data_IF_391901551831
#
_entry.id   IF_391901551831
#
_cell.length_a   1.000
_cell.length_b   1.000
_cell.length_c   1.000
_cell.angle_alpha   90.00
_cell.angle_beta   90.00
_cell.angle_gamma   90.00
#
_symmetry.space_group_name_H-M   'P 1'
#
loop_
_entity.id
_entity.type
_entity.pdbx_description
1 polymer ?
#
# COMPACT_ATOMS: atom_id res chain seq x y z
N UNK A 1 -31.94 -26.69 21.61
CA UNK A 1 -32.04 -25.44 22.56
C UNK A 1 -30.08 -25.64 23.23
N UNK A 2 -29.28 -24.62 22.24
CA UNK A 2 -28.00 -24.21 22.70
C UNK A 2 -27.41 -23.83 21.59
N UNK A 3 -27.98 -22.06 21.09
CA UNK A 3 -27.23 -21.13 21.42
C UNK A 3 -26.58 -20.76 20.50
N UNK A 4 -26.59 -19.80 19.43
CA UNK A 4 -26.17 -18.95 18.75
C UNK A 4 -25.42 -18.00 18.79
N UNK A 5 -24.80 -17.66 20.17
CA UNK A 5 -24.33 -16.06 20.71
C UNK A 5 -23.22 -15.77 20.69
N UNK A 6 -22.11 -16.28 20.34
CA UNK A 6 -20.90 -15.75 20.69
C UNK A 6 -20.33 -15.48 19.46
N UNK A 7 -20.84 -15.31 18.02
CA UNK A 7 -19.94 -14.38 16.84
C UNK A 7 -20.48 -13.00 16.67
N UNK A 8 -21.81 -12.16 17.00
CA UNK A 8 -22.62 -11.23 16.85
C UNK A 8 -21.89 -9.98 17.25
N UNK A 9 -21.19 -9.94 18.29
CA UNK A 9 -20.75 -8.79 19.15
C UNK A 9 -19.35 -8.04 18.60
N UNK A 10 -18.86 -8.57 17.51
CA UNK A 10 -17.42 -8.35 16.98
C UNK A 10 -17.62 -7.35 15.58
N UNK A 11 -18.65 -7.41 15.11
CA UNK A 11 -18.60 -6.60 13.64
C UNK A 11 -19.14 -5.58 13.64
N UNK A 12 -20.68 -5.36 14.86
CA UNK A 12 -21.15 -4.17 14.85
C UNK A 12 -19.94 -2.85 15.13
N UNK A 13 -19.25 -3.46 16.60
CA UNK A 13 -18.57 -2.48 17.28
C UNK A 13 -17.01 -1.73 16.62
N UNK A 14 -16.90 -2.20 15.43
CA UNK A 14 -16.11 -2.31 14.32
C UNK A 14 -16.51 -1.30 13.69
N UNK A 15 -17.78 -1.48 13.17
CA UNK A 15 -18.38 -0.79 11.88
C UNK A 15 -18.87 1.00 12.84
N UNK A 16 -18.59 0.83 14.50
CA UNK A 16 -19.06 2.40 15.00
C UNK A 16 -17.76 2.96 15.07
N UNK A 17 -16.83 2.66 15.15
CA UNK A 17 -15.21 3.46 15.26
C UNK A 17 -15.36 3.78 13.64
N UNK A 18 -15.86 3.63 12.43
CA UNK A 18 -15.85 3.94 10.97
C UNK A 18 -16.61 5.00 10.91
N UNK A 19 -17.34 5.86 11.58
CA UNK A 19 -18.33 6.48 11.64
C UNK A 19 -18.78 7.90 10.42
N UNK A 20 -17.20 8.35 10.47
CA UNK A 20 -16.99 9.08 9.86
C UNK A 20 -15.62 9.85 10.06
N UNK A 21 -14.78 10.21 9.46
CA UNK A 21 -13.56 10.75 9.31
C UNK A 21 -13.45 12.02 8.58
N UNK A 22 -13.21 12.76 9.27
CA UNK A 22 -13.08 14.58 8.54
C UNK A 22 -11.88 15.58 9.22
N UNK A 23 -10.34 15.30 8.68
CA UNK A 23 -9.90 16.14 9.40
C UNK A 23 -8.80 16.58 8.25
N UNK A 24 -8.29 17.71 8.86
CA UNK A 24 -7.04 18.26 8.60
C UNK A 24 -5.95 17.18 8.90
N UNK A 25 -4.56 17.76 8.03
CA UNK A 25 -3.41 16.94 8.17
C UNK A 25 -3.28 16.09 9.62
N UNK A 26 -3.20 14.82 9.80
CA UNK A 26 -2.76 13.66 10.64
C UNK A 26 -1.59 13.48 10.52
N UNK A 27 -0.39 13.63 11.54
CA UNK A 27 1.27 13.08 11.69
C UNK A 27 0.57 11.38 11.63
N UNK A 28 1.59 10.57 10.18
CA UNK A 28 1.51 9.57 10.43
C UNK A 28 1.71 8.61 11.93
N UNK A 29 1.42 7.36 11.86
CA UNK A 29 1.88 6.85 12.85
C UNK A 29 2.90 6.25 13.32
N UNK A 30 3.67 5.66 14.22
CA UNK A 30 4.60 4.90 13.78
C UNK A 30 5.12 3.80 13.28
N UNK A 31 6.37 3.08 13.00
CA UNK A 31 6.71 1.83 12.06
C UNK A 31 6.46 0.65 12.88
N UNK A 32 6.69 0.52 14.11
CA UNK A 32 7.05 0.00 14.96
C UNK A 32 6.70 -1.59 14.95
N UNK A 33 5.27 -1.55 15.05
CA UNK A 33 3.95 -2.86 14.51
C UNK A 33 4.37 -3.44 13.15
N UNK A 34 4.21 -2.19 12.12
CA UNK A 34 4.81 -2.89 10.94
C UNK A 34 6.05 -3.55 10.69
N UNK A 35 6.99 -2.69 11.19
CA UNK A 35 8.65 -3.29 11.44
C UNK A 35 8.75 -4.62 12.07
N UNK A 36 8.63 -4.57 12.36
CA UNK A 36 8.10 -6.13 13.81
C UNK A 36 7.46 -7.01 12.99
N UNK A 37 6.75 -6.58 11.83
CA UNK A 37 6.70 -8.03 10.83
C UNK A 37 7.38 -8.54 10.02
N UNK A 38 8.28 -7.10 9.52
CA UNK A 38 9.62 -8.06 8.73
C UNK A 38 10.50 -8.65 9.19
N UNK A 39 10.94 -9.94 9.00
CA UNK A 39 11.62 -10.81 9.04
C UNK A 39 12.76 -11.17 7.69
N UNK A 40 14.01 -11.31 8.10
CA UNK A 40 15.16 -11.69 7.20
C UNK A 40 15.58 -13.28 8.11
N UNK A 41 15.65 -13.43 6.99
CA UNK A 41 16.29 -14.97 7.85
C UNK A 41 17.50 -15.62 6.45
N UNK A 42 18.84 -14.85 5.99
CA UNK A 42 19.60 -15.23 5.71
C UNK A 42 20.38 -16.28 4.84
N UNK A 43 19.78 -17.54 6.57
CA UNK A 43 20.16 -18.89 6.63
C UNK A 43 19.72 -19.69 5.56
N UNK A 44 18.51 -19.23 5.25
CA UNK A 44 17.26 -19.89 4.46
C UNK A 44 17.19 -19.55 3.28
N UNK A 45 17.62 -18.13 2.46
CA UNK A 45 17.45 -17.61 1.78
C UNK A 45 16.03 -16.96 1.95
N UNK A 46 15.64 -16.12 2.66
CA UNK A 46 14.11 -15.70 3.13
C UNK A 46 14.03 -14.42 3.44
N UNK A 47 13.27 -13.34 3.37
CA UNK A 47 12.56 -12.30 3.75
C UNK A 47 11.06 -12.82 3.89
N UNK A 48 10.67 -11.89 4.48
CA UNK A 48 8.88 -12.28 5.01
C UNK A 48 8.66 -11.21 5.45
N UNK A 49 7.56 -11.08 5.27
CA UNK A 49 6.72 -9.44 5.91
C UNK A 49 5.44 -10.42 6.68
N UNK A 50 5.17 -10.39 8.02
CA UNK A 50 4.58 -11.22 8.28
C UNK A 50 4.32 -12.81 8.00
N UNK A 51 3.37 -13.54 6.75
CA UNK A 51 3.24 -15.19 6.70
C UNK A 51 3.46 -14.64 4.78
N UNK A 52 4.02 -13.45 4.53
CA UNK A 52 4.08 -13.34 3.02
C UNK A 52 5.75 -13.71 3.15
N UNK A 53 6.06 -13.80 1.94
CA UNK A 53 7.61 -14.10 1.13
C UNK A 53 7.59 -12.89 0.38
N UNK A 54 8.55 -12.45 0.31
CA UNK A 54 9.06 -11.35 -0.11
C UNK A 54 10.38 -11.33 -0.60
N UNK A 55 10.74 -10.34 -1.03
CA UNK A 55 12.30 -10.47 -2.34
C UNK A 55 12.74 -8.84 -2.38
N UNK A 56 13.60 -9.11 -1.84
CA UNK A 56 14.76 -7.96 -2.05
C UNK A 56 14.91 -7.34 -3.42
N UNK A 57 14.81 -6.88 -4.15
CA UNK A 57 15.20 -6.48 -5.69
C UNK A 57 15.49 -4.82 -5.74
N UNK A 58 16.93 -4.79 -6.51
CA UNK A 58 16.79 -3.59 -7.13
C UNK A 58 16.40 -2.89 -7.85
N UNK A 59 15.87 -1.74 -7.66
CA UNK A 59 15.82 -0.82 -8.37
C UNK A 59 15.94 -0.36 -10.26
N UNK A 60 17.06 -0.45 -10.12
CA UNK A 60 17.65 -0.85 -11.27
C UNK A 60 17.65 -1.97 -12.13
N UNK A 61 17.20 -3.07 -11.22
CA UNK A 61 16.47 -4.49 -12.49
C UNK A 61 14.84 -4.24 -12.92
N UNK A 62 14.35 -3.72 -11.68
CA UNK A 62 12.80 -3.29 -11.59
C UNK A 62 12.39 -2.13 -13.45
N UNK A 63 13.94 -1.53 -13.48
CA UNK A 63 13.75 -0.34 -14.42
C UNK A 63 14.41 -0.82 -15.62
N UNK A 64 14.84 -1.55 -15.63
CA UNK A 64 15.44 -2.80 -16.67
C UNK A 64 14.16 -3.50 -17.27
N UNK A 65 13.51 -4.43 -16.35
CA UNK A 65 11.96 -5.14 -17.06
C UNK A 65 10.82 -4.25 -17.18
N UNK A 66 10.55 -2.75 -17.01
CA UNK A 66 9.98 -1.75 -17.29
C UNK A 66 10.17 -0.96 -18.67
N UNK A 67 11.63 -1.33 -19.22
CA UNK A 67 11.95 -0.38 -20.42
C UNK A 67 11.38 -1.65 -21.31
N UNK A 68 12.16 -3.31 -20.97
CA UNK A 68 11.78 -4.12 -21.89
C UNK A 68 10.51 -4.48 -22.02
N UNK A 69 9.16 -4.08 -20.81
CA UNK A 69 7.45 -4.23 -21.40
C UNK A 69 7.06 -3.05 -21.78
N UNK A 70 7.83 -2.00 -22.04
CA UNK A 70 7.39 -0.75 -22.79
C UNK A 70 8.02 -1.02 -24.27
N UNK A 71 9.20 -1.50 -24.70
CA UNK A 71 9.54 -1.80 -25.94
C UNK A 71 8.95 -3.02 -26.33
N UNK A 72 8.73 -3.85 -25.95
CA UNK A 72 8.05 -4.71 -26.51
C UNK A 72 6.39 -5.16 -26.58
N UNK A 73 5.89 -4.65 -25.81
CA UNK A 73 4.15 -4.73 -25.16
C UNK A 73 4.05 -2.97 -25.84
N UNK A 74 4.52 -1.99 -25.76
CA UNK A 74 4.06 -0.80 -26.02
C UNK A 74 3.73 0.12 -24.34
N UNK A 75 3.60 1.51 -24.42
CA UNK A 75 3.20 1.92 -23.23
C UNK A 75 2.17 1.24 -22.35
N UNK A 76 1.04 1.34 -23.31
CA UNK A 76 -0.30 1.01 -22.93
C UNK A 76 -0.59 -0.16 -22.17
N UNK A 77 0.18 -1.16 -22.32
CA UNK A 77 -0.02 -2.92 -22.03
C UNK A 77 1.10 -2.76 -20.99
N UNK A 78 2.25 -2.29 -21.33
CA UNK A 78 3.18 -2.45 -19.79
C UNK A 78 2.48 -1.40 -18.58
N UNK A 79 2.03 -0.07 -19.26
CA UNK A 79 1.03 0.56 -17.86
C UNK A 79 0.20 -0.65 -17.03
N UNK A 80 -0.86 -1.36 -18.00
CA UNK A 80 -1.75 -2.04 -17.34
C UNK A 80 -1.01 -2.94 -17.09
N UNK A 81 -0.13 -3.45 -17.20
CA UNK A 81 0.49 -4.84 -16.16
C UNK A 81 1.27 -4.59 -14.58
N UNK A 82 1.75 -3.20 -15.08
CA UNK A 82 2.09 -2.80 -13.73
C UNK A 82 1.06 -2.29 -12.77
N UNK A 83 0.14 -1.70 -13.45
CA UNK A 83 -0.82 -1.54 -12.27
C UNK A 83 -1.20 -2.55 -11.88
N UNK A 84 -1.74 -3.56 -12.65
CA UNK A 84 -1.75 -5.11 -12.16
C UNK A 84 -1.33 -5.85 -10.68
N UNK A 85 -0.33 -5.75 -10.92
CA UNK A 85 0.89 -6.00 -9.83
C UNK A 85 0.94 -5.22 -8.65
N UNK A 86 0.69 -3.84 -8.98
CA UNK A 86 0.60 -2.88 -7.82
C UNK A 86 -1.03 -3.25 -7.33
N UNK A 87 -1.69 -3.46 -7.63
CA UNK A 87 -3.03 -3.76 -7.77
C UNK A 87 -3.10 -5.10 -6.76
N UNK A 88 -2.85 -6.15 -6.88
CA UNK A 88 -1.86 -7.48 -6.33
C UNK A 88 -1.13 -7.45 -5.17
N UNK A 89 -0.40 -6.27 -5.05
CA UNK A 89 0.72 -6.42 -3.89
C UNK A 89 -0.12 -5.39 -2.96
N UNK A 90 -1.10 -4.26 -3.05
CA UNK A 90 -1.83 -3.72 -1.90
C UNK A 90 -3.20 -3.94 -1.60
N UNK A 91 -3.57 -4.62 -2.28
CA UNK A 91 -4.55 -5.89 -2.29
C UNK A 91 -4.33 -6.93 -1.03
N UNK A 92 -3.34 -7.78 -1.10
CA UNK A 92 -2.75 -8.09 -0.26
C UNK A 92 -2.30 -7.34 0.76
N UNK A 93 -1.78 -6.58 0.98
CA UNK A 93 -1.02 -5.62 1.89
C UNK A 93 -2.35 -5.14 2.80
N UNK A 94 -3.84 -4.32 2.18
CA UNK A 94 -4.69 -4.40 2.70
C UNK A 94 -5.09 -5.50 3.91
N UNK A 95 -4.79 -6.50 3.51
CA UNK A 95 -5.82 -7.83 4.48
C UNK A 95 -4.51 -7.58 5.60
N UNK A 96 -3.55 -7.22 5.42
CA UNK A 96 -1.84 -7.40 6.87
C UNK A 96 -2.96 -6.44 7.68
N UNK A 97 -2.90 -5.23 6.72
CA UNK A 97 -3.57 -3.64 7.36
C UNK A 97 -5.00 -4.03 8.17
N UNK A 98 -5.97 -4.71 8.39
CA UNK A 98 -7.26 -4.92 8.51
C UNK A 98 -6.61 -5.84 10.09
N UNK A 99 -5.80 -6.86 10.32
CA UNK A 99 -5.34 -7.55 11.06
C UNK A 99 -4.41 -6.75 12.46
N UNK A 100 -3.86 -6.06 12.05
CA UNK A 100 -2.55 -5.22 12.93
C UNK A 100 -3.19 -4.58 13.90
N UNK A 101 -4.32 -3.57 13.74
CA UNK A 101 -4.89 -2.45 14.35
C UNK A 101 -6.10 -2.52 14.43
N UNK A 102 -7.09 -3.44 15.13
CA UNK A 102 -8.21 -3.70 14.52
C UNK A 102 -9.02 -2.79 15.52
N UNK A 103 -8.78 -2.58 16.77
CA UNK A 103 -9.75 -1.33 17.71
C UNK A 103 -8.91 0.06 17.32
N UNK A 104 -8.38 0.36 16.21
CA UNK A 104 -8.14 1.80 16.06
C UNK A 104 -8.93 2.73 15.14
N UNK A 105 -8.46 3.97 14.82
CA UNK A 105 -9.18 4.66 14.12
C UNK A 105 -8.92 4.12 12.64
N UNK A 106 -10.39 4.55 11.63
CA UNK A 106 -10.08 4.43 9.93
C UNK A 106 -8.71 4.88 9.52
N UNK A 107 -8.25 6.25 10.21
CA UNK A 107 -7.10 6.57 9.40
C UNK A 107 -6.02 5.61 10.09
N UNK A 108 -5.70 5.34 11.61
CA UNK A 108 -4.88 4.30 12.10
C UNK A 108 -4.60 2.68 11.06
N UNK A 109 -5.65 2.31 10.61
CA UNK A 109 -5.48 1.42 9.63
C UNK A 109 -5.48 1.26 8.43
N UNK A 110 -6.50 2.80 7.74
CA UNK A 110 -5.69 2.90 6.63
C UNK A 110 -3.66 3.34 6.31
N UNK A 111 -3.42 3.77 7.47
CA UNK A 111 -2.20 4.49 6.82
C UNK A 111 -1.20 3.26 7.31
N UNK A 112 -1.19 2.17 7.64
CA UNK A 112 -0.65 0.81 7.57
C UNK A 112 -0.71 1.19 6.31
N UNK A 113 -1.66 1.02 4.92
CA UNK A 113 -1.04 0.80 3.52
C UNK A 113 0.18 1.47 3.01
N UNK A 114 0.17 3.15 3.23
CA UNK A 114 1.16 3.91 3.22
C UNK A 114 2.26 3.64 3.88
N UNK A 115 2.66 3.20 4.69
CA UNK A 115 3.48 3.18 5.86
C UNK A 115 4.09 1.61 5.12
N UNK A 116 3.00 0.61 4.70
CA UNK A 116 4.11 -0.48 4.03
C UNK A 116 4.78 -0.36 3.15
N UNK A 117 4.09 0.68 1.84
CA UNK A 117 4.58 1.50 0.85
C UNK A 117 6.02 2.01 1.31
N UNK A 118 5.97 2.38 2.57
CA UNK A 118 7.50 3.19 2.96
C UNK A 118 8.44 2.07 3.13
N UNK A 119 8.20 1.29 3.96
CA UNK A 119 8.61 0.05 4.78
C UNK A 119 9.40 -0.73 3.84
N UNK A 120 8.37 -1.17 2.31
CA UNK A 120 8.83 -1.72 1.44
C UNK A 120 10.10 -0.72 0.63
N UNK A 121 10.52 0.13 1.02
CA UNK A 121 10.86 1.01 0.43
C UNK A 121 10.90 1.70 -1.38
N UNK A 122 9.22 1.65 -1.61
CA UNK A 122 8.82 2.04 -2.78
C UNK A 122 8.43 3.54 -2.82
N UNK A 123 8.14 4.09 -1.57
CA UNK A 123 8.10 5.48 -1.71
C UNK A 123 7.46 6.43 -0.45
N UNK A 124 7.89 7.02 0.15
CA UNK A 124 7.13 8.03 0.88
C UNK A 124 6.04 8.72 1.08
N UNK A 125 5.22 8.56 1.62
CA UNK A 125 3.83 8.77 1.90
C UNK A 125 3.42 9.66 2.48
N UNK A 126 3.19 11.54 1.97
CA UNK A 126 2.46 12.31 3.09
C UNK A 126 0.86 12.79 3.12
N UNK A 127 0.14 12.48 3.56
CA UNK A 127 -1.07 12.86 3.63
C UNK A 127 -1.29 14.32 3.54
N UNK A 128 -2.31 14.88 2.55
CA UNK A 128 -2.54 16.13 2.75
C UNK A 128 -4.12 16.41 3.45
N UNK A 129 -5.00 15.70 2.74
CA UNK A 129 -6.05 15.06 3.66
C UNK A 129 -6.97 14.24 3.17
N UNK A 130 -7.56 13.43 4.12
CA UNK A 130 -8.18 12.20 4.00
C UNK A 130 -9.52 12.63 4.70
N UNK A 131 -10.91 12.04 3.94
CA UNK A 131 -12.31 11.85 4.12
C UNK A 131 -12.72 10.72 3.74
N UNK A 132 -13.31 10.15 4.82
CA UNK A 132 -14.19 9.17 5.16
C UNK A 132 -15.10 9.07 5.72
N UNK A 133 -16.31 8.03 4.77
CA UNK A 133 -17.79 7.98 5.31
C UNK A 133 -17.71 6.13 4.98
N UNK A 134 -16.80 5.42 6.00
CA UNK A 134 -17.41 3.61 5.33
C UNK A 134 -18.99 3.65 5.14
N UNK A 135 -19.41 4.05 6.01
CA UNK A 135 -21.12 3.41 5.73
C UNK A 135 -21.74 3.58 4.38
N UNK A 136 -21.39 5.52 4.32
CA UNK A 136 -21.94 5.63 3.21
C UNK A 136 -21.21 5.37 1.47
N UNK A 137 -20.16 4.36 1.78
CA UNK A 137 -18.88 4.60 0.97
C UNK A 137 -18.17 5.36 0.19
N UNK A 138 -18.09 6.38 0.90
CA UNK A 138 -17.64 7.82 0.36
C UNK A 138 -16.18 7.83 1.24
N UNK A 139 -15.01 8.38 -0.02
CA UNK A 139 -13.99 8.77 0.22
C UNK A 139 -13.20 9.42 -0.43
N UNK A 140 -12.60 10.63 0.07
CA UNK A 140 -11.42 11.16 -0.58
C UNK A 140 -10.37 11.48 0.06
N UNK A 141 -9.57 11.16 -0.89
CA UNK A 141 -8.12 11.20 -0.48
C UNK A 141 -7.04 12.39 -0.84
N UNK A 142 -6.20 12.92 -0.79
CA UNK A 142 -4.98 13.81 -1.61
C UNK A 142 -3.59 13.25 -0.43
N UNK A 143 -2.82 13.17 -1.29
CA UNK A 143 -1.44 12.43 -0.85
C UNK A 143 -0.42 13.44 -1.74
N UNK A 144 0.91 13.30 -1.11
CA UNK A 144 2.26 13.65 -1.89
C UNK A 144 3.02 12.14 -1.49
N UNK A 145 4.05 11.80 -2.71
CA UNK A 145 4.84 10.96 -3.01
C UNK A 145 5.65 11.63 -3.00
N UNK A 146 6.61 11.39 -2.03
CA UNK A 146 8.24 11.27 -2.28
C UNK A 146 9.13 10.77 -2.38
N UNK A 147 10.12 10.92 -3.16
CA UNK A 147 11.25 9.33 -3.35
C UNK A 147 10.75 7.98 -3.91
N UNK A 148 9.99 8.35 -4.60
CA UNK A 148 9.34 7.44 -5.51
C UNK A 148 10.16 6.94 -6.58
N UNK A 149 10.42 5.19 -6.32
CA UNK A 149 11.46 4.45 -6.52
C UNK A 149 11.11 4.00 -8.49
N UNK A 150 9.59 4.21 -8.79
CA UNK A 150 9.33 4.00 -10.22
C UNK A 150 9.52 5.31 -10.97
N UNK A 151 9.41 6.64 -10.24
CA UNK A 151 9.36 7.77 -11.19
C UNK A 151 10.84 7.90 -11.49
N UNK A 152 12.05 7.59 -10.18
CA UNK A 152 13.26 7.94 -10.61
C UNK A 152 13.44 6.82 -11.77
N UNK A 153 13.63 5.72 -11.12
CA UNK A 153 14.21 4.92 -12.28
C UNK A 153 13.50 4.91 -14.01
N UNK A 154 12.43 5.61 -13.86
CA UNK A 154 11.69 6.25 -14.69
C UNK A 154 12.19 7.57 -15.62
N UNK A 155 12.82 8.37 -14.80
CA UNK A 155 13.29 9.68 -15.00
C UNK A 155 14.75 9.30 -15.57
N UNK A 156 15.40 8.55 -15.06
CA UNK A 156 16.97 8.05 -15.24
C UNK A 156 16.77 6.90 -16.87
N UNK A 157 15.77 6.73 -17.20
CA UNK A 157 15.56 5.91 -18.78
C UNK A 157 14.77 6.70 -19.93
N UNK A 158 13.68 7.28 -19.31
CA UNK A 158 12.85 8.40 -20.66
C UNK A 158 13.38 9.70 -19.87
N UNK A 159 13.82 10.26 -19.38
CA UNK A 159 13.68 11.59 -18.87
C UNK A 159 12.36 12.24 -18.44
N UNK A 160 12.41 13.24 -18.28
CA UNK A 160 10.65 13.40 -17.94
C UNK A 160 9.97 14.07 -19.02
N UNK A 161 9.11 13.14 -18.51
CA UNK A 161 8.08 13.13 -19.71
C UNK A 161 6.41 14.22 -18.97
N UNK A 162 5.24 14.00 -20.51
CA UNK A 162 4.48 14.91 -19.89
C UNK A 162 3.11 13.90 -18.69
N UNK A 163 3.10 12.68 -18.96
CA UNK A 163 2.40 11.68 -18.40
C UNK A 163 2.97 11.37 -16.99
N UNK A 164 1.69 10.82 -15.95
CA UNK A 164 2.38 10.33 -14.53
C UNK A 164 2.75 8.70 -14.94
N UNK A 165 3.44 8.31 -14.12
CA UNK A 165 4.37 6.85 -14.14
C UNK A 165 4.67 6.25 -13.52
N UNK A 166 4.22 6.49 -12.13
CA UNK A 166 3.89 5.77 -11.23
C UNK A 166 2.62 5.09 -11.38
N UNK A 167 2.94 3.94 -12.17
CA UNK A 167 1.63 3.06 -12.64
C UNK A 167 1.72 1.95 -11.72
N UNK A 168 2.72 1.15 -11.06
CA UNK A 168 2.58 0.16 -9.97
C UNK A 168 2.49 0.81 -9.02
N UNK A 169 2.40 2.45 -8.24
CA UNK A 169 2.37 2.26 -6.68
C UNK A 169 0.59 3.00 -7.00
N UNK A 170 0.20 3.44 -8.09
CA UNK A 170 -1.05 3.77 -8.39
C UNK A 170 -2.04 2.51 -8.34
N UNK A 171 -1.51 1.49 -8.56
CA UNK A 171 -2.16 0.12 -8.32
C UNK A 171 -2.31 -0.09 -6.89
N UNK A 172 -1.39 0.29 -6.34
CA UNK A 172 -1.04 -0.59 -4.81
C UNK A 172 -2.18 0.27 -4.54
N UNK A 173 -2.36 1.37 -4.62
CA UNK A 173 -2.91 2.75 -3.96
C UNK A 173 -4.51 2.70 -3.86
#
# INVERSE_FOLDING_TARGET
>A
MASDDVFTGSREEHRELLKTYNTSVKKMPGFEDISARLKFSPSDGRIWLDNRRMILLHTGALGALRTELIETLGVRRARALLTRMGYASGAQDAELAAKLRPQASFFDVFAVGPQLHALEGVVQVEPVRLEADVTKGQYYGEFLWKDSSEDEIHIETYGVGADPVCWMQIGYA
#
